data_IF_391003264046
#
_entry.id   IF_391003264046
#
_cell.length_a   1.000
_cell.length_b   1.000
_cell.length_c   1.000
_cell.angle_alpha   90.00
_cell.angle_beta   90.00
_cell.angle_gamma   90.00
#
_symmetry.space_group_name_H-M   'P 1'
#
loop_
_entity.id
_entity.type
_entity.pdbx_description
1 polymer ?
#
# COMPACT_ATOMS: atom_id res chain seq x y z
N UNK A 1 -72.51 -37.38 -10.99
CA UNK A 1 -71.69 -37.04 -11.85
C UNK A 1 -70.97 -35.74 -11.77
N UNK A 2 -70.00 -35.72 -11.46
CA UNK A 2 -69.55 -34.18 -10.93
C UNK A 2 -68.56 -33.59 -12.24
N UNK A 3 -69.20 -32.47 -12.96
CA UNK A 3 -68.55 -32.31 -14.21
C UNK A 3 -67.28 -31.15 -13.69
N UNK A 4 -66.21 -31.93 -12.97
CA UNK A 4 -64.78 -31.01 -13.14
C UNK A 4 -64.84 -30.03 -14.12
N UNK A 5 -65.20 -28.51 -14.22
CA UNK A 5 -64.69 -27.62 -15.38
C UNK A 5 -63.50 -27.66 -15.01
N UNK A 6 -62.41 -27.65 -16.13
CA UNK A 6 -61.15 -27.85 -16.59
C UNK A 6 -60.98 -26.09 -15.84
N UNK A 7 -60.19 -25.49 -15.61
CA UNK A 7 -60.18 -23.83 -15.75
C UNK A 7 -59.68 -24.02 -17.03
N UNK A 8 -60.54 -22.52 -17.65
CA UNK A 8 -59.99 -22.34 -19.32
C UNK A 8 -58.47 -21.92 -19.40
N UNK A 9 -57.78 -22.44 -20.23
CA UNK A 9 -56.29 -22.00 -20.66
C UNK A 9 -56.41 -20.19 -20.51
N UNK A 10 -57.56 -19.67 -21.00
CA UNK A 10 -57.37 -18.07 -20.54
C UNK A 10 -57.21 -17.56 -19.35
N UNK A 11 -57.77 -18.96 -18.10
CA UNK A 11 -57.97 -18.24 -16.93
C UNK A 11 -56.57 -18.41 -16.26
N UNK A 12 -56.06 -19.44 -16.96
CA UNK A 12 -54.51 -19.78 -15.87
C UNK A 12 -53.76 -18.72 -16.55
N UNK A 13 -53.19 -18.48 -18.07
CA UNK A 13 -52.88 -17.43 -18.77
C UNK A 13 -52.71 -16.19 -17.91
N UNK A 14 -54.21 -15.91 -17.34
CA UNK A 14 -54.12 -14.60 -17.40
C UNK A 14 -53.93 -14.41 -15.72
N UNK A 15 -53.53 -15.47 -15.25
CA UNK A 15 -53.47 -15.96 -13.70
C UNK A 15 -51.79 -15.46 -13.56
N UNK A 16 -51.20 -16.22 -15.21
CA UNK A 16 -49.68 -16.69 -15.04
C UNK A 16 -49.14 -14.94 -14.96
N UNK A 17 -49.71 -14.19 -16.22
CA UNK A 17 -49.47 -12.91 -16.41
C UNK A 17 -49.23 -12.09 -14.88
N UNK A 18 -50.64 -11.76 -14.45
CA UNK A 18 -50.60 -11.62 -13.01
C UNK A 18 -49.60 -11.65 -11.97
N UNK A 19 -49.33 -13.06 -12.10
CA UNK A 19 -47.93 -13.28 -11.01
C UNK A 19 -46.90 -12.65 -11.72
N UNK A 20 -46.40 -12.77 -12.82
CA UNK A 20 -45.01 -12.71 -13.50
C UNK A 20 -45.50 -10.86 -13.18
N UNK A 21 -46.26 -9.95 -13.50
CA UNK A 21 -46.19 -8.53 -13.51
C UNK A 21 -46.36 -8.08 -11.49
N UNK A 22 -46.84 -8.93 -11.09
CA UNK A 22 -46.84 -8.53 -9.32
C UNK A 22 -45.32 -8.86 -8.95
N UNK A 23 -44.52 -10.20 -9.56
CA UNK A 23 -43.05 -10.70 -9.29
C UNK A 23 -42.43 -9.37 -9.79
N UNK A 24 -42.49 -9.08 -11.22
CA UNK A 24 -41.67 -7.58 -11.86
C UNK A 24 -42.07 -6.46 -10.75
N UNK A 25 -42.77 -6.22 -10.44
CA UNK A 25 -43.11 -4.93 -9.33
C UNK A 25 -42.42 -5.24 -8.06
N UNK A 26 -42.44 -6.59 -7.76
CA UNK A 26 -41.82 -7.00 -6.28
C UNK A 26 -39.80 -7.12 -6.57
N UNK A 27 -39.34 -7.33 -7.88
CA UNK A 27 -38.12 -7.12 -8.58
C UNK A 27 -37.90 -5.65 -8.42
N UNK A 28 -38.53 -4.64 -9.27
CA UNK A 28 -38.53 -3.44 -9.22
C UNK A 28 -38.52 -2.59 -7.88
N UNK A 29 -39.37 -2.93 -7.36
CA UNK A 29 -38.89 -2.45 -5.49
C UNK A 29 -37.59 -2.74 -4.84
N UNK A 30 -37.20 -4.18 -5.37
CA UNK A 30 -35.85 -4.43 -4.36
C UNK A 30 -34.68 -4.06 -5.26
N UNK A 31 -35.05 -3.44 -6.68
CA UNK A 31 -33.62 -2.83 -7.44
C UNK A 31 -33.55 -1.77 -6.79
N UNK A 32 -34.78 -0.98 -6.79
CA UNK A 32 -34.71 0.21 -6.53
C UNK A 32 -34.51 0.96 -5.22
N UNK A 33 -34.75 -0.11 -4.09
CA UNK A 33 -34.09 -0.11 -2.50
C UNK A 33 -32.82 -0.50 -2.72
N UNK A 34 -32.38 -1.79 -3.61
CA UNK A 34 -30.88 -1.74 -3.27
C UNK A 34 -30.18 -1.07 -4.33
N UNK A 35 -30.84 0.16 -4.96
CA UNK A 35 -29.92 1.22 -5.42
C UNK A 35 -29.81 2.29 -4.61
N UNK A 36 -31.06 2.74 -3.83
CA UNK A 36 -31.17 3.48 -2.30
C UNK A 36 -30.02 3.29 -1.81
N UNK A 37 -29.75 2.20 -0.82
CA UNK A 37 -28.70 1.74 -0.64
C UNK A 37 -27.63 1.57 -0.83
N UNK A 38 -27.27 1.79 -2.12
CA UNK A 38 -26.12 1.60 -2.61
C UNK A 38 -25.53 3.45 -2.45
N UNK A 39 -26.71 4.60 -2.81
CA UNK A 39 -26.44 5.55 -2.99
C UNK A 39 -26.09 6.21 -1.67
N UNK A 40 -26.29 5.55 -0.69
CA UNK A 40 -26.67 5.84 0.92
C UNK A 40 -24.89 5.34 1.46
N UNK A 41 -24.55 4.54 0.85
CA UNK A 41 -22.80 3.24 0.59
C UNK A 41 -22.46 4.05 0.71
N UNK A 42 -22.22 4.36 -0.67
CA UNK A 42 -21.86 5.47 -1.25
C UNK A 42 -21.27 7.00 -0.93
N UNK A 43 -22.51 7.73 -0.87
CA UNK A 43 -22.32 8.87 0.26
C UNK A 43 -21.69 8.34 1.82
N UNK A 44 -21.92 7.31 2.45
CA UNK A 44 -21.01 6.96 3.53
C UNK A 44 -19.38 6.76 3.29
N UNK A 45 -19.32 6.25 2.23
CA UNK A 45 -17.75 5.97 1.76
C UNK A 45 -17.02 6.90 1.26
N UNK A 46 -18.03 7.92 0.50
CA UNK A 46 -17.01 9.28 -0.08
C UNK A 46 -16.79 9.97 1.25
N UNK A 47 -17.56 10.52 2.22
CA UNK A 47 -16.97 11.41 2.89
C UNK A 47 -15.68 11.15 3.87
N UNK A 48 -15.77 9.89 4.37
CA UNK A 48 -14.52 9.52 4.75
C UNK A 48 -13.21 9.49 4.00
N UNK A 49 -13.38 8.70 3.02
CA UNK A 49 -12.39 8.98 1.80
C UNK A 49 -12.12 10.35 1.73
N UNK A 50 -12.67 11.42 1.11
CA UNK A 50 -12.65 12.73 1.25
C UNK A 50 -11.58 13.44 2.35
N UNK A 51 -12.58 12.65 3.46
CA UNK A 51 -11.91 13.15 4.80
C UNK A 51 -10.04 12.80 4.80
N UNK A 52 -9.81 11.20 4.55
CA UNK A 52 -8.31 10.37 4.34
C UNK A 52 -7.33 11.49 3.58
N UNK A 53 -8.27 11.11 2.01
CA UNK A 53 -7.38 12.52 1.18
C UNK A 53 -6.66 13.90 2.15
N UNK A 54 -7.73 14.10 2.63
CA UNK A 54 -7.45 15.70 3.28
C UNK A 54 -6.35 15.33 4.33
N UNK A 55 -6.46 14.31 5.19
CA UNK A 55 -5.28 14.04 6.10
C UNK A 55 -4.19 13.82 5.49
N UNK A 56 -4.22 13.44 4.39
CA UNK A 56 -3.01 12.60 3.62
C UNK A 56 -2.32 13.65 3.17
N UNK A 57 -3.49 14.61 2.30
CA UNK A 57 -2.64 16.02 1.66
C UNK A 57 -2.09 17.40 2.91
N UNK A 58 -2.46 17.12 4.12
CA UNK A 58 -2.09 18.19 4.95
C UNK A 58 -0.74 17.16 5.86
N UNK A 59 -0.42 15.78 5.91
CA UNK A 59 0.56 15.52 6.54
C UNK A 59 1.38 15.05 5.80
N UNK A 60 1.28 15.65 4.00
CA UNK A 60 2.26 15.47 3.12
C UNK A 60 2.64 16.76 3.17
N UNK A 61 2.16 17.70 2.89
CA UNK A 61 2.62 19.39 3.41
C UNK A 61 3.33 19.45 4.45
N UNK A 62 2.73 19.31 5.47
CA UNK A 62 3.98 19.24 6.91
C UNK A 62 4.79 18.70 6.81
N UNK A 63 5.30 17.19 5.98
CA UNK A 63 6.29 16.31 5.95
C UNK A 63 7.40 16.85 4.68
N UNK A 64 6.67 17.80 4.03
CA UNK A 64 7.28 18.34 2.88
C UNK A 64 7.82 19.69 3.07
N UNK A 65 6.98 19.87 4.20
CA UNK A 65 7.74 21.49 4.87
C UNK A 65 8.78 20.99 5.85
N UNK A 66 8.94 20.20 6.77
CA UNK A 66 9.69 19.68 7.27
C UNK A 66 11.02 19.27 6.73
N UNK A 67 11.07 18.49 6.33
CA UNK A 67 12.00 17.74 4.81
C UNK A 67 12.39 19.47 4.49
N UNK A 68 11.48 19.85 3.66
CA UNK A 68 12.83 21.04 3.12
C UNK A 68 13.55 21.90 4.35
N UNK A 69 12.53 22.17 5.72
CA UNK A 69 13.43 22.72 6.88
C UNK A 69 14.85 22.43 6.93
N UNK A 70 14.65 21.00 7.36
CA UNK A 70 15.82 19.85 7.68
C UNK A 70 16.58 19.85 6.26
N UNK A 71 16.11 19.88 5.14
CA UNK A 71 16.92 19.97 4.19
C UNK A 71 18.10 20.98 3.44
N UNK A 72 17.37 22.39 3.92
CA UNK A 72 17.85 23.61 4.00
C UNK A 72 18.75 23.62 5.06
N UNK A 73 18.71 22.88 6.38
CA UNK A 73 19.52 23.22 7.58
C UNK A 73 20.68 22.31 7.09
N UNK A 74 20.46 20.96 6.48
CA UNK A 74 21.62 20.63 6.52
C UNK A 74 22.66 20.84 5.36
N UNK A 75 21.85 21.30 4.38
CA UNK A 75 22.74 22.08 3.23
C UNK A 75 23.65 23.46 3.97
N UNK A 76 23.30 23.93 4.82
CA UNK A 76 23.44 25.04 5.76
C UNK A 76 24.96 24.38 6.44
N UNK A 77 24.34 23.53 7.15
CA UNK A 77 25.44 22.43 7.71
C UNK A 77 26.59 22.22 7.17
N UNK A 78 26.28 21.83 6.36
CA UNK A 78 27.34 21.00 4.88
C UNK A 78 28.37 22.09 4.53
N UNK A 79 27.38 23.73 4.01
CA UNK A 79 28.01 24.58 3.89
C UNK A 79 29.02 24.94 4.74
N UNK A 80 29.14 25.20 5.87
CA UNK A 80 29.76 25.44 7.01
C UNK A 80 31.00 24.73 7.30
N UNK A 81 30.56 23.20 7.00
CA UNK A 81 31.81 22.06 7.15
C UNK A 81 32.06 22.60 6.16
N UNK A 82 31.83 22.57 5.05
CA UNK A 82 33.13 22.66 3.57
C UNK A 82 33.75 24.14 3.90
N UNK A 83 33.18 25.07 4.57
CA UNK A 83 33.75 26.49 4.91
C UNK A 83 35.33 25.92 5.86
N UNK A 84 34.87 24.98 6.65
CA UNK A 84 35.72 24.81 8.25
C UNK A 84 36.70 24.24 7.47
N UNK A 85 36.21 23.28 6.62
CA UNK A 85 37.55 22.42 6.18
C UNK A 85 38.45 23.04 5.27
N UNK A 86 37.97 23.84 4.28
CA UNK A 86 38.54 24.94 3.19
C UNK A 86 39.50 25.92 4.04
N UNK A 87 39.07 26.87 5.13
CA UNK A 87 39.86 27.47 6.46
C UNK A 87 40.61 26.57 6.88
N UNK A 88 40.52 25.51 7.18
CA UNK A 88 41.71 24.58 8.12
C UNK A 88 42.37 23.67 7.67
N UNK A 89 42.47 23.58 6.26
CA UNK A 89 43.28 23.27 4.95
C UNK A 89 44.11 24.75 4.02
N UNK A 90 44.40 25.69 4.62
CA UNK A 90 44.60 26.75 4.73
C UNK A 90 44.49 27.60 3.08
N UNK A 91 43.43 27.31 2.43
CA UNK A 91 42.92 27.79 0.95
C UNK A 91 42.25 28.88 1.45
N UNK A 92 42.87 29.89 1.59
CA UNK A 92 41.99 31.61 1.57
C UNK A 92 41.79 31.79 0.04
N UNK A 93 40.93 31.55 -0.48
CA UNK A 93 40.72 32.29 -1.80
C UNK A 93 41.79 32.80 -2.64
N UNK A 94 41.78 31.93 -4.09
CA UNK A 94 41.96 32.78 -5.21
C UNK A 94 41.22 31.67 -6.19
N UNK A 95 39.67 32.66 -6.39
CA UNK A 95 39.29 32.22 -7.50
C UNK A 95 37.83 30.93 -7.41
N UNK A 96 36.58 31.37 -6.83
CA UNK A 96 35.41 30.44 -6.86
C UNK A 96 34.55 31.69 -6.98
N UNK A 97 33.76 31.74 -7.93
CA UNK A 97 32.41 32.96 -8.14
C UNK A 97 31.67 32.27 -7.49
N UNK A 98 31.16 33.64 -6.51
CA UNK A 98 30.34 33.59 -5.88
C UNK A 98 28.97 32.97 -6.70
N UNK A 99 28.45 31.81 -6.35
CA UNK A 99 27.30 31.40 -7.07
C UNK A 99 26.11 31.76 -6.11
N UNK A 100 25.36 32.64 -6.88
CA UNK A 100 24.06 33.05 -6.15
C UNK A 100 23.10 32.22 -5.49
N UNK A 101 22.25 31.97 -4.39
CA UNK A 101 21.04 31.39 -4.06
C UNK A 101 20.38 30.73 -5.32
N UNK A 102 20.37 29.39 -5.24
CA UNK A 102 19.40 28.60 -6.77
C UNK A 102 18.12 29.22 -6.04
N UNK A 103 16.98 29.36 -6.77
CA UNK A 103 15.77 29.52 -6.34
C UNK A 103 15.08 28.57 -5.77
N UNK A 104 14.03 28.34 -5.07
CA UNK A 104 12.55 27.81 -4.92
C UNK A 104 12.48 26.49 -6.03
N UNK A 105 12.23 25.47 -5.72
CA UNK A 105 11.44 24.68 -7.52
C UNK A 105 10.13 25.05 -7.48
N UNK A 106 9.44 26.26 -8.03
CA UNK A 106 8.07 25.67 -8.45
C UNK A 106 8.00 25.39 -9.47
N UNK A 107 6.93 24.61 -8.98
CA UNK A 107 5.74 23.58 -9.73
C UNK A 107 5.88 23.73 -11.31
N UNK A 108 5.72 22.17 -12.31
CA UNK A 108 4.99 22.16 -13.57
C UNK A 108 5.00 23.08 -14.93
N UNK A 109 4.53 22.21 -16.25
CA UNK A 109 4.56 21.15 -16.50
C UNK A 109 5.51 20.43 -18.12
N UNK A 110 4.64 19.18 -18.37
CA UNK A 110 5.56 18.46 -19.42
C UNK A 110 5.65 19.11 -21.07
N UNK A 111 6.43 18.15 -21.42
CA UNK A 111 6.02 18.37 -23.10
C UNK A 111 6.85 17.07 -23.84
N UNK A 112 6.90 16.45 -25.01
CA UNK A 112 7.06 14.99 -25.17
C UNK A 112 8.43 15.40 -26.25
N UNK A 113 9.45 14.43 -26.79
CA UNK A 113 9.63 13.48 -27.73
C UNK A 113 10.22 14.33 -28.83
N UNK A 114 11.24 14.05 -29.05
CA UNK A 114 11.81 12.93 -31.14
C UNK A 114 12.99 12.66 -30.86
N UNK A 115 13.43 11.36 -31.41
CA UNK A 115 13.86 10.64 -31.72
C UNK A 115 14.91 10.86 -33.14
N UNK A 116 15.84 10.43 -34.02
CA UNK A 116 16.95 9.17 -33.67
C UNK A 116 18.17 9.22 -34.47
N UNK A 117 18.76 7.92 -34.61
CA UNK A 117 20.15 7.82 -35.49
C UNK A 117 22.01 8.12 -34.80
N UNK A 118 22.69 7.86 -35.20
CA UNK A 118 23.21 6.57 -35.63
C UNK A 118 24.73 5.88 -35.12
N UNK A 119 25.16 4.76 -34.90
CA UNK A 119 25.95 3.99 -35.15
C UNK A 119 27.71 4.67 -34.92
N UNK A 120 28.26 4.18 -34.34
CA UNK A 120 29.76 3.68 -34.82
C UNK A 120 30.02 2.39 -33.56
N UNK A 121 30.18 0.97 -33.91
CA UNK A 121 31.23 -0.16 -33.88
C UNK A 121 32.95 0.42 -33.43
N UNK A 122 33.34 -0.59 -32.41
CA UNK A 122 33.80 -2.07 -33.11
C UNK A 122 33.85 -3.13 -31.85
N UNK A 123 32.79 -4.28 -32.78
CA UNK A 123 33.52 -5.50 -32.47
C UNK A 123 34.64 -6.05 -31.90
N UNK A 124 34.21 -7.53 -31.24
CA UNK A 124 35.09 -8.64 -31.59
C UNK A 124 33.58 -9.74 -30.24
N UNK A 125 33.62 -11.03 -31.33
CA UNK A 125 33.38 -12.10 -31.39
C UNK A 125 33.83 -13.04 -30.45
N UNK A 126 33.40 -13.79 -30.13
CA UNK A 126 32.49 -15.38 -30.69
C UNK A 126 31.35 -15.86 -30.09
N UNK A 127 30.33 -16.20 -30.97
CA UNK A 127 29.48 -17.26 -30.78
C UNK A 127 29.98 -18.30 -30.44
N UNK A 128 29.01 -19.13 -29.87
CA UNK A 128 28.65 -20.62 -29.74
C UNK A 128 27.16 -20.73 -29.29
N UNK A 129 26.32 -21.85 -30.00
CA UNK A 129 25.01 -22.02 -30.16
C UNK A 129 24.57 -22.59 -29.13
N UNK A 130 22.68 -21.76 -28.55
CA UNK A 130 21.97 -22.31 -27.82
C UNK A 130 22.00 -24.17 -27.66
N UNK A 131 21.55 -24.40 -26.76
CA UNK A 131 20.31 -25.25 -26.82
C UNK A 131 19.43 -24.90 -25.43
N UNK A 132 17.85 -24.66 -25.48
CA UNK A 132 16.98 -25.32 -24.44
C UNK A 132 17.07 -24.57 -23.23
N UNK A 133 16.11 -23.92 -23.21
CA UNK A 133 15.50 -23.68 -22.24
C UNK A 133 15.08 -24.69 -20.63
N UNK A 134 15.80 -24.67 -19.48
CA UNK A 134 15.43 -25.54 -18.35
C UNK A 134 14.29 -24.74 -18.11
N UNK A 135 13.04 -26.13 -17.62
CA UNK A 135 12.06 -25.41 -16.68
C UNK A 135 12.46 -25.24 -15.60
N UNK A 136 11.86 -24.25 -15.17
CA UNK A 136 12.40 -23.90 -13.62
C UNK A 136 11.94 -25.20 -12.74
N UNK A 137 12.53 -25.70 -11.33
CA UNK A 137 11.84 -26.95 -11.19
C UNK A 137 10.95 -26.53 -10.09
N UNK A 138 9.88 -27.31 -10.56
CA UNK A 138 8.12 -27.05 -9.66
C UNK A 138 8.60 -27.61 -8.05
N UNK A 139 8.39 -26.80 -7.30
CA UNK A 139 8.47 -26.79 -5.91
C UNK A 139 7.83 -28.09 -5.83
N UNK A 140 8.95 -28.93 -4.77
CA UNK A 140 8.35 -30.06 -3.97
C UNK A 140 7.72 -29.29 -2.76
N UNK A 141 6.86 -30.13 -2.63
CA UNK A 141 5.61 -29.64 -1.24
C UNK A 141 7.00 -29.62 -0.14
N UNK A 142 6.91 -28.71 0.36
CA UNK A 142 8.08 -28.70 1.80
C UNK A 142 7.48 -28.85 2.67
N UNK A 143 7.75 -30.41 3.43
CA UNK A 143 7.60 -30.71 4.54
C UNK A 143 7.07 -29.49 5.85
N UNK A 144 6.61 -29.72 6.80
CA UNK A 144 5.91 -28.77 7.77
C UNK A 144 6.77 -27.70 8.37
N UNK A 145 7.37 -26.60 7.54
CA UNK A 145 8.70 -26.07 8.31
C UNK A 145 8.37 -25.25 9.43
N UNK A 146 9.08 -26.09 10.72
CA UNK A 146 9.08 -25.22 12.38
C UNK A 146 8.98 -24.26 11.52
N UNK A 147 7.60 -23.71 12.55
CA UNK A 147 7.28 -22.27 12.62
C UNK A 147 8.37 -21.98 13.36
N UNK A 148 9.02 -20.68 12.67
CA UNK A 148 9.99 -19.82 12.72
C UNK A 148 9.90 -19.51 13.69
N UNK A 149 9.74 -19.17 14.92
CA UNK A 149 9.14 -18.38 16.11
C UNK A 149 9.95 -16.98 15.84
N UNK A 150 10.95 -16.94 15.14
CA UNK A 150 11.83 -15.64 15.31
C UNK A 150 11.11 -14.52 14.33
N UNK A 151 10.37 -15.14 13.30
CA UNK A 151 9.53 -14.50 11.79
C UNK A 151 8.42 -14.10 12.02
N UNK A 152 8.29 -12.66 13.09
CA UNK A 152 6.82 -11.88 13.21
C UNK A 152 6.10 -11.84 12.06
N UNK A 153 6.79 -11.71 10.92
CA UNK A 153 5.88 -11.29 9.58
C UNK A 153 4.36 -12.80 9.79
N UNK A 154 4.40 -13.44 10.68
CA UNK A 154 4.29 -14.37 10.13
C UNK A 154 2.52 -14.53 11.25
N UNK A 155 2.60 -12.90 12.15
CA UNK A 155 1.41 -12.84 13.20
C UNK A 155 0.61 -11.78 11.76
N UNK A 156 -0.61 -12.58 11.72
CA UNK A 156 -1.33 -11.33 10.64
C UNK A 156 -1.65 -10.46 11.11
N UNK A 157 -1.34 -9.74 10.32
CA UNK A 157 -1.44 -7.79 10.81
C UNK A 157 0.19 -7.32 11.12
N UNK A 158 1.06 -8.31 10.94
CA UNK A 158 2.38 -7.33 11.51
C UNK A 158 3.07 -7.52 10.19
N UNK A 159 3.01 -6.22 9.34
CA UNK A 159 3.67 -5.78 8.19
C UNK A 159 5.13 -6.18 8.45
N UNK A 160 6.18 -6.00 7.48
CA UNK A 160 7.66 -6.24 7.60
C UNK A 160 7.91 -4.51 8.13
N UNK A 161 7.14 -3.64 7.52
CA UNK A 161 7.71 -2.48 8.32
C UNK A 161 7.72 -2.77 10.11
N UNK A 162 6.61 -2.84 10.34
CA UNK A 162 6.47 -3.46 12.10
C UNK A 162 7.24 -4.47 12.61
N UNK A 163 7.27 -5.75 11.74
CA UNK A 163 8.28 -6.35 12.38
C UNK A 163 9.88 -5.92 12.38
N UNK A 164 10.40 -5.11 11.64
CA UNK A 164 11.41 -4.69 11.71
C UNK A 164 11.61 -3.64 12.71
N UNK A 165 10.97 -2.61 13.15
CA UNK A 165 10.52 -2.05 14.20
C UNK A 165 10.52 -3.02 15.60
N UNK A 166 9.80 -3.94 15.82
CA UNK A 166 9.61 -4.49 16.97
C UNK A 166 10.62 -5.44 17.18
N UNK A 167 11.60 -5.92 16.00
CA UNK A 167 13.20 -6.90 15.93
C UNK A 167 13.83 -5.50 16.53
N UNK A 168 14.07 -4.25 16.03
CA UNK A 168 15.01 -2.53 16.79
C UNK A 168 14.24 -2.72 18.07
N UNK A 169 13.31 -2.55 18.52
CA UNK A 169 12.27 -2.56 20.07
C UNK A 169 13.20 -4.37 20.80
N UNK A 170 13.62 -4.65 20.36
CA UNK A 170 14.06 -5.87 20.65
C UNK A 170 13.26 -6.97 21.25
N UNK A 171 12.19 -6.76 20.10
CA UNK A 171 10.73 -7.87 20.43
C UNK A 171 11.02 -9.11 18.88
N UNK A 172 11.87 -10.29 18.82
CA UNK A 172 12.54 -10.93 17.97
C UNK A 172 11.27 -12.07 18.26
N UNK A 173 10.88 -12.89 18.94
CA UNK A 173 10.20 -13.58 19.03
C UNK A 173 8.15 -13.38 19.00
N UNK A 174 7.73 -14.23 18.61
CA UNK A 174 6.26 -14.56 18.52
C UNK A 174 6.08 -14.89 19.76
N UNK A 175 6.65 -15.47 20.74
CA UNK A 175 6.29 -15.95 21.90
C UNK A 175 6.26 -14.71 23.22
N UNK A 176 6.70 -13.68 22.83
CA UNK A 176 7.35 -12.67 23.49
C UNK A 176 6.08 -11.75 22.96
N UNK A 177 5.34 -11.54 21.53
CA UNK A 177 3.94 -11.01 21.40
C UNK A 177 2.69 -11.59 21.94
N UNK A 178 3.00 -13.06 21.94
CA UNK A 178 1.97 -13.57 22.41
C UNK A 178 1.59 -13.15 23.78
N UNK A 179 2.43 -13.51 24.96
CA UNK A 179 2.88 -12.90 26.20
C UNK A 179 3.93 -12.27 26.45
N UNK A 180 3.58 -10.76 25.78
CA UNK A 180 4.19 -9.44 26.31
C UNK A 180 5.16 -9.11 27.54
N UNK A 181 6.16 -9.42 27.90
CA UNK A 181 6.26 -9.15 29.12
C UNK A 181 6.20 -7.16 29.24
N UNK A 182 6.50 -6.84 30.82
CA UNK A 182 6.05 -5.24 30.67
C UNK A 182 6.85 -4.42 29.71
N UNK A 183 8.21 -4.53 29.72
CA UNK A 183 8.98 -4.09 28.65
C UNK A 183 8.68 -3.94 27.29
N UNK A 184 7.86 -5.17 26.95
CA UNK A 184 7.42 -5.34 25.86
C UNK A 184 5.91 -5.03 25.36
N UNK A 185 5.22 -4.98 26.38
CA UNK A 185 4.00 -3.92 26.39
C UNK A 185 3.74 -2.75 26.21
N UNK A 186 5.33 -2.15 26.65
CA UNK A 186 5.54 -0.71 26.46
C UNK A 186 5.60 -0.12 24.80
N UNK A 187 6.43 -1.42 24.61
CA UNK A 187 6.98 -1.55 22.85
C UNK A 187 5.80 -1.65 22.22
N UNK A 188 4.60 -2.74 22.77
CA UNK A 188 3.95 -2.79 21.54
C UNK A 188 2.49 -1.52 21.62
N UNK A 189 2.86 -0.96 22.89
CA UNK A 189 1.96 0.47 23.24
C UNK A 189 2.04 1.46 22.09
N UNK A 190 3.79 1.09 21.81
CA UNK A 190 4.25 2.36 20.86
C UNK A 190 3.60 1.42 19.28
N UNK A 191 3.40 0.48 19.12
CA UNK A 191 2.99 0.17 17.64
C UNK A 191 1.02 -0.13 17.86
N UNK A 192 0.61 0.77 19.20
CA UNK A 192 -0.83 0.44 19.23
C UNK A 192 -1.80 1.03 17.82
N UNK A 193 -0.56 2.25 17.04
CA UNK A 193 -1.28 3.17 16.40
C UNK A 193 -1.19 2.15 14.38
N UNK A 194 -0.95 0.71 14.94
CA UNK A 194 -0.98 -0.18 13.58
C UNK A 194 -2.21 -0.44 13.73
N UNK A 195 -2.59 -0.33 12.48
CA UNK A 195 -4.27 -1.04 12.51
C UNK A 195 -3.94 -2.89 12.53
N UNK A 196 -4.66 -3.30 13.03
CA UNK A 196 -4.62 -4.77 13.72
C UNK A 196 -3.78 -5.21 15.38
N UNK A 197 -2.90 -3.58 15.83
CA UNK A 197 -2.30 -4.48 16.68
C UNK A 197 -2.39 -5.01 18.33
N UNK A 198 -3.90 -5.09 18.15
CA UNK A 198 -4.53 -5.70 19.11
C UNK A 198 -4.82 -6.91 18.87
N UNK A 199 -4.81 -7.19 17.30
CA UNK A 199 -4.58 -8.63 17.23
C UNK A 199 -3.48 -9.39 17.43
N UNK A 200 -2.44 -8.33 17.40
CA UNK A 200 -0.82 -9.20 17.15
C UNK A 200 -0.68 -10.24 18.35
N UNK A 201 -1.56 -9.89 19.32
CA UNK A 201 -1.07 -11.26 20.83
C UNK A 201 -2.15 -12.37 20.26
N UNK A 202 -3.08 -11.57 20.04
CA UNK A 202 -4.42 -13.04 19.58
C UNK A 202 -3.73 -14.03 18.89
N UNK A 203 -3.17 -13.54 17.75
CA UNK A 203 -2.82 -14.22 16.04
C UNK A 203 -1.28 -14.59 16.54
N UNK A 204 -0.81 -14.45 17.56
CA UNK A 204 0.79 -15.06 17.79
C UNK A 204 0.47 -16.03 18.72
N UNK A 205 -0.45 -16.49 19.57
CA UNK A 205 -0.82 -17.07 20.10
C UNK A 205 -1.44 -18.80 19.60
N UNK A 206 -1.78 -17.94 18.89
CA UNK A 206 -2.30 -18.85 17.64
C UNK A 206 -1.15 -19.61 16.91
N UNK A 207 -0.05 -19.63 17.05
CA UNK A 207 1.33 -19.19 15.89
C UNK A 207 2.38 -20.10 16.75
N UNK A 208 1.52 -20.32 18.44
CA UNK A 208 2.74 -20.93 19.13
C UNK A 208 2.41 -22.35 19.46
#
# INVERSE_FOLDING_TARGET
>A
MAKKAKPSVDKIVKKVNKEIEKTSQQIEGLINDALKQFDSLQNQIQDPFKKLLKEVDDLREREMKRFNEEFERRMKEFQELQNSVLERLGVAQKDLPKTKPAAKPAAKPAAKASKPAEKKAPAKKPVAKKPAAKKAPAKKPAAPKKLDKSNLTLVKGIGPATAKKMKEAGITSIDQIANPSAADQEKLKAFSNVKGSAEFSAEAKKLL
#
